data_IF_817191699182
#
_entry.id   IF_817191699182
#
_cell.length_a   1.000
_cell.length_b   1.000
_cell.length_c   1.000
_cell.angle_alpha   90.00
_cell.angle_beta   90.00
_cell.angle_gamma   90.00
#
_symmetry.space_group_name_H-M   'P 1'
#
loop_
_entity.id
_entity.type
_entity.pdbx_description
1 polymer ?
#
# COMPACT_ATOMS: atom_id res chain seq x y z
N UNK A 1 -19.49 4.29 4.34
CA UNK A 1 -19.20 2.96 4.55
C UNK A 1 -18.65 3.08 5.93
N UNK A 2 -19.07 2.25 6.44
CA UNK A 2 -18.34 1.89 7.89
C UNK A 2 -17.14 1.29 7.89
N UNK A 3 -16.65 0.64 8.70
CA UNK A 3 -14.67 0.02 8.94
C UNK A 3 -15.66 -1.52 9.06
N UNK A 4 -16.64 -1.67 9.25
CA UNK A 4 -16.93 -3.04 9.43
C UNK A 4 -17.61 -3.25 7.43
N UNK A 5 -18.54 -2.42 7.29
CA UNK A 5 -18.77 -3.01 5.86
C UNK A 5 -17.16 -2.89 4.90
N UNK A 6 -16.59 -2.39 5.11
CA UNK A 6 -15.09 -2.21 4.18
C UNK A 6 -14.25 -3.32 4.57
N UNK A 7 -14.09 -3.83 5.77
CA UNK A 7 -13.38 -5.27 6.35
C UNK A 7 -13.87 -6.19 5.33
N UNK A 8 -15.55 -6.28 5.25
CA UNK A 8 -16.02 -7.39 4.19
C UNK A 8 -15.70 -7.24 3.11
N UNK A 9 -15.59 -5.75 2.44
CA UNK A 9 -14.99 -5.97 0.70
C UNK A 9 -14.06 -6.46 0.64
N UNK A 10 -12.96 -6.16 1.64
CA UNK A 10 -11.51 -6.28 1.27
C UNK A 10 -11.10 -8.10 1.67
N UNK A 11 -10.56 -8.79 0.20
CA UNK A 11 -9.86 -10.09 0.68
C UNK A 11 -8.85 -10.33 1.01
N UNK A 12 -8.10 -11.37 1.35
CA UNK A 12 -6.96 -11.75 1.71
C UNK A 12 -6.83 -12.98 0.52
N UNK A 13 -5.08 -12.62 0.15
CA UNK A 13 -4.70 -13.33 -0.79
C UNK A 13 -4.34 -14.97 -0.73
N UNK A 14 -4.39 -15.33 0.19
CA UNK A 14 -4.13 -16.54 0.93
C UNK A 14 -5.13 -17.50 0.84
N UNK A 15 -6.48 -17.47 1.19
CA UNK A 15 -7.51 -17.80 0.82
C UNK A 15 -9.00 -17.12 0.75
N UNK A 16 -9.08 -16.02 -0.23
CA UNK A 16 -10.33 -15.25 -0.70
C UNK A 16 -10.98 -14.43 0.45
N UNK A 17 -10.90 -15.02 1.92
CA UNK A 17 -11.41 -14.59 2.88
C UNK A 17 -11.05 -12.94 3.35
N UNK A 18 -12.39 -12.45 3.80
CA UNK A 18 -12.83 -11.09 4.13
C UNK A 18 -11.73 -11.01 5.55
N UNK A 19 -11.15 -9.92 5.17
CA UNK A 19 -10.32 -9.40 6.76
C UNK A 19 -11.10 -8.71 7.68
N UNK A 20 -10.48 -9.49 9.25
CA UNK A 20 -11.21 -8.80 10.11
C UNK A 20 -11.59 -7.31 10.18
N UNK A 21 -12.78 -6.80 11.05
CA UNK A 21 -12.60 -5.13 11.23
C UNK A 21 -11.74 -5.20 12.23
N UNK A 22 -11.25 -5.93 13.22
CA UNK A 22 -10.20 -5.69 14.20
C UNK A 22 -8.98 -5.30 13.66
N UNK A 23 -8.69 -6.45 12.73
CA UNK A 23 -7.67 -5.90 11.66
C UNK A 23 -7.26 -5.00 10.82
N UNK A 24 -8.10 -4.29 10.27
CA UNK A 24 -8.60 -2.75 9.55
C UNK A 24 -8.53 -1.61 10.51
N UNK A 25 -9.47 -1.94 11.83
CA UNK A 25 -8.85 -1.14 13.06
C UNK A 25 -7.92 -0.95 13.57
N UNK A 26 -6.60 -2.14 13.40
CA UNK A 26 -5.21 -1.87 14.12
C UNK A 26 -4.66 -1.28 12.84
N UNK A 27 -4.64 -1.88 11.27
CA UNK A 27 -3.99 -1.00 10.42
C UNK A 27 -4.11 0.89 10.54
N UNK A 28 -5.34 1.32 10.95
CA UNK A 28 -5.82 2.96 11.28
C UNK A 28 -5.55 3.63 12.26
N UNK A 29 -4.84 2.26 13.09
CA UNK A 29 -3.93 2.83 14.48
C UNK A 29 -2.82 2.64 14.44
N UNK A 30 -2.06 2.51 13.27
CA UNK A 30 -0.48 2.10 12.93
C UNK A 30 -0.18 1.31 14.14
N UNK A 31 -1.00 0.40 14.33
CA UNK A 31 -0.26 -0.87 15.26
C UNK A 31 0.35 -2.17 14.55
N UNK A 32 -0.78 -2.09 13.30
CA UNK A 32 -0.30 -2.85 11.73
C UNK A 32 0.18 -2.75 10.47
N UNK A 33 0.76 -2.92 9.41
CA UNK A 33 0.90 -2.47 8.85
C UNK A 33 0.61 -3.46 8.18
N UNK A 34 -0.16 -3.37 6.67
CA UNK A 34 -0.90 -4.56 5.28
C UNK A 34 0.28 -4.81 4.96
N UNK A 35 0.46 -6.06 4.92
CA UNK A 35 1.10 -6.85 5.07
C UNK A 35 1.71 -7.06 3.42
N UNK A 36 1.17 -7.51 2.29
CA UNK A 36 0.79 -7.79 1.34
C UNK A 36 0.37 -6.30 0.34
N UNK A 37 0.97 -6.68 -0.55
CA UNK A 37 0.63 -5.22 -2.07
C UNK A 37 -0.98 -5.21 -2.64
N UNK A 38 -1.25 -6.31 -2.54
CA UNK A 38 -2.74 -7.44 -2.78
C UNK A 38 -3.48 -6.36 -1.75
N UNK A 39 -3.60 -6.00 -0.54
CA UNK A 39 -4.24 -5.70 0.52
C UNK A 39 -4.39 -4.11 0.13
N UNK A 40 -3.35 -3.30 -0.13
CA UNK A 40 -3.20 -2.26 -0.33
C UNK A 40 -3.91 -1.60 -1.81
N UNK A 41 -4.00 -2.52 -2.73
CA UNK A 41 -4.23 -2.50 -3.83
C UNK A 41 -6.07 -2.80 -4.10
N UNK A 42 -6.39 -3.87 -3.14
CA UNK A 42 -8.21 -3.50 -2.80
C UNK A 42 -8.47 -2.31 -2.31
N UNK A 43 -7.36 -2.26 -1.29
CA UNK A 43 -8.17 -0.90 -0.30
C UNK A 43 -7.94 0.62 -1.32
N UNK A 44 -7.25 0.44 -2.23
CA UNK A 44 -6.99 1.60 -3.16
C UNK A 44 -8.45 1.36 -4.28
N UNK A 45 -8.65 0.34 -4.53
CA UNK A 45 -10.32 -0.11 -5.47
C UNK A 45 -11.46 0.28 -4.55
N UNK A 46 -11.48 -0.12 -3.48
CA UNK A 46 -12.99 -0.15 -2.91
C UNK A 46 -12.99 1.56 -2.34
N UNK A 47 -12.25 2.11 -1.76
CA UNK A 47 -11.81 3.68 -1.58
C UNK A 47 -12.13 4.62 -2.07
N UNK A 48 -11.39 4.31 -3.40
CA UNK A 48 -11.55 4.81 -4.71
C UNK A 48 -9.58 5.95 -4.51
N UNK A 49 -8.92 5.33 -3.60
CA UNK A 49 -7.97 6.39 -3.73
C UNK A 49 -6.44 5.76 -4.39
N UNK A 50 -5.57 6.61 -4.70
CA UNK A 50 -4.68 6.10 -5.54
C UNK A 50 -3.87 5.05 -4.50
N UNK A 51 -3.43 4.21 -5.41
CA UNK A 51 -2.29 2.90 -4.61
C UNK A 51 -0.95 3.39 -4.08
N UNK A 52 -0.43 4.33 -4.81
CA UNK A 52 0.58 4.94 -4.71
C UNK A 52 0.99 5.06 -3.72
N UNK A 53 -0.08 6.18 -3.36
CA UNK A 53 -0.54 7.14 -2.19
C UNK A 53 -0.26 6.59 -0.77
N UNK A 54 -0.92 4.73 -0.75
CA UNK A 54 -1.43 4.30 0.10
C UNK A 54 -0.10 3.40 0.69
N UNK A 55 0.69 2.98 -0.71
CA UNK A 55 1.87 2.75 -0.16
C UNK A 55 2.89 3.15 0.33
N UNK A 56 3.07 4.76 -0.06
CA UNK A 56 3.51 5.50 0.58
C UNK A 56 3.12 6.00 1.47
N UNK A 57 2.62 5.55 2.36
CA UNK A 57 1.86 5.89 3.85
C UNK A 57 2.37 4.19 4.41
N UNK A 58 2.62 3.30 3.73
CA UNK A 58 2.89 2.15 4.20
C UNK A 58 4.54 2.31 4.29
N UNK A 59 5.04 3.47 3.70
CA UNK A 59 6.41 3.08 4.13
C UNK A 59 7.19 1.79 2.78
N UNK A 60 6.42 1.76 1.74
CA UNK A 60 6.67 1.13 1.08
C UNK A 60 6.92 1.23 -0.59
N UNK A 61 7.73 1.10 -1.47
CA UNK A 61 7.56 0.94 -2.70
C UNK A 61 6.67 0.30 -4.04
N UNK A 62 5.61 0.57 -4.49
CA UNK A 62 4.95 -0.25 -5.14
C UNK A 62 5.77 -1.46 -6.00
N UNK A 63 4.62 -2.46 -5.82
CA UNK A 63 5.43 -3.81 -6.12
C UNK A 63 6.07 -3.49 -7.63
N UNK A 64 5.28 -2.86 -8.70
CA UNK A 64 6.00 -2.95 -9.60
C UNK A 64 6.99 -2.40 -9.84
N UNK A 65 7.59 -1.69 -8.94
CA UNK A 65 9.00 -1.05 -8.52
C UNK A 65 9.85 -1.82 -8.04
N UNK A 66 9.46 -2.74 -7.33
CA UNK A 66 10.36 -3.76 -6.42
C UNK A 66 10.52 -4.42 -7.17
N UNK A 67 9.68 -5.09 -8.37
CA UNK A 67 9.96 -6.54 -9.37
C UNK A 67 10.85 -5.96 -9.99
N UNK A 68 10.82 -4.59 -10.82
CA UNK A 68 12.12 -3.86 -12.08
C UNK A 68 13.63 -4.37 -11.54
N UNK A 69 14.21 -5.13 -10.44
CA UNK A 69 15.41 -5.43 -9.99
C UNK A 69 16.45 -4.50 -10.44
N UNK A 70 16.70 -3.82 -10.12
CA UNK A 70 17.50 -2.21 -10.38
C UNK A 70 18.81 -2.39 -10.20
N UNK A 71 19.50 -2.15 -10.31
CA UNK A 71 20.93 -2.10 -10.42
C UNK A 71 20.83 -0.84 -9.12
N UNK A 72 22.12 -1.03 -8.30
CA UNK A 72 22.21 -0.03 -6.89
C UNK A 72 22.34 1.14 -7.75
N UNK A 73 23.06 1.58 -8.86
CA UNK A 73 23.09 2.62 -9.02
C UNK A 73 21.85 3.38 -9.97
N UNK A 74 20.62 2.42 -10.42
CA UNK A 74 19.52 2.59 -10.76
C UNK A 74 18.70 3.18 -9.40
N UNK A 75 18.89 2.73 -8.57
CA UNK A 75 18.56 2.87 -7.46
C UNK A 75 18.43 4.27 -6.89
N UNK A 76 19.94 4.11 -6.80
CA UNK A 76 20.70 5.47 -6.30
C UNK A 76 19.63 6.84 -6.99
N UNK A 77 19.96 6.87 -8.29
CA UNK A 77 19.62 7.93 -9.31
C UNK A 77 18.35 8.49 -9.31
N UNK A 78 17.34 6.64 -9.43
CA UNK A 78 16.22 7.30 -8.93
C UNK A 78 15.60 7.92 -7.45
N UNK A 79 15.95 7.68 -6.82
CA UNK A 79 16.06 8.50 -5.22
C UNK A 79 16.67 9.92 -5.33
N UNK A 80 17.69 10.02 -5.89
CA UNK A 80 18.40 11.40 -5.87
C UNK A 80 17.40 12.45 -7.26
N UNK A 81 16.89 12.03 -7.82
CA UNK A 81 15.89 12.83 -8.83
C UNK A 81 14.91 12.60 -8.10
N UNK A 82 13.98 11.81 -7.19
CA UNK A 82 12.75 12.22 -6.33
C UNK A 82 12.98 12.96 -5.27
N UNK A 83 14.09 13.20 -4.73
CA UNK A 83 14.85 14.42 -3.69
C UNK A 83 14.99 15.47 -4.02
N UNK A 84 14.97 15.96 -5.54
CA UNK A 84 15.11 17.03 -6.09
C UNK A 84 13.69 17.78 -5.60
N UNK A 85 13.96 19.46 -4.99
CA UNK A 85 13.03 20.17 -4.64
C UNK A 85 12.00 20.05 -5.75
N UNK A 86 10.43 19.49 -5.76
CA UNK A 86 9.57 20.24 -6.61
C UNK A 86 9.74 21.87 -6.89
N UNK A 87 9.55 21.96 -8.66
CA UNK A 87 9.64 23.90 -8.46
C UNK A 87 7.69 23.83 -8.00
N UNK A 88 7.63 24.85 -7.11
CA UNK A 88 6.65 25.44 -7.21
C UNK A 88 5.86 25.98 -7.82
#
# INVERSE_FOLDING_TARGET
MSQKELATRILREEDGESISPQYLNDIERDRRSPTSDHLIQQFAKVLTIDADYLHYLAGKLPEEIRRKNLSEDAVKEAFLAFRKPQKK
#
